data_IF_427338267804
#
_entry.id   IF_427338267804
#
_cell.length_a   1.000
_cell.length_b   1.000
_cell.length_c   1.000
_cell.angle_alpha   90.00
_cell.angle_beta   90.00
_cell.angle_gamma   90.00
#
_symmetry.space_group_name_H-M   'P 1'
#
loop_
_entity.id
_entity.type
_entity.pdbx_description
1 polymer ?
#
# COMPACT_ATOMS: atom_id res chain seq x y z
N UNK A 1 19.43 -18.40 32.96
CA UNK A 1 19.05 -19.30 31.96
C UNK A 1 18.09 -19.15 32.02
N UNK A 2 16.90 -18.74 31.05
CA UNK A 2 15.32 -18.34 31.26
C UNK A 2 14.81 -19.52 30.64
N UNK A 3 14.09 -20.47 31.27
CA UNK A 3 12.94 -21.61 30.68
C UNK A 3 12.21 -21.27 29.71
N UNK A 4 12.50 -20.96 28.43
CA UNK A 4 11.59 -20.82 27.31
C UNK A 4 10.60 -21.57 27.17
N UNK A 5 9.67 -20.97 27.69
CA UNK A 5 7.97 -21.65 27.49
C UNK A 5 7.62 -22.99 26.58
N UNK A 6 7.49 -24.23 26.85
CA UNK A 6 7.22 -24.83 25.40
C UNK A 6 6.01 -25.02 24.78
N UNK A 7 5.22 -24.14 25.20
CA UNK A 7 3.69 -23.31 24.57
C UNK A 7 4.06 -22.86 23.31
N UNK A 8 4.16 -23.11 22.40
CA UNK A 8 4.50 -22.45 21.02
C UNK A 8 3.78 -22.05 20.50
N UNK A 9 2.26 -22.02 20.77
CA UNK A 9 0.74 -21.72 19.91
C UNK A 9 0.90 -22.15 18.91
N UNK A 10 -0.51 -21.62 18.07
CA UNK A 10 -0.80 -21.09 16.62
C UNK A 10 0.23 -20.72 16.45
N UNK A 11 1.60 -20.92 15.00
CA UNK A 11 2.25 -19.72 14.32
C UNK A 11 1.76 -19.21 13.75
N UNK A 12 1.54 -17.60 13.62
CA UNK A 12 0.70 -16.99 12.83
C UNK A 12 1.85 -17.02 11.61
N UNK A 13 0.44 -17.12 10.28
CA UNK A 13 1.59 -17.08 9.22
C UNK A 13 1.19 -15.41 8.18
N UNK A 14 2.15 -14.95 8.19
CA UNK A 14 1.89 -13.45 7.00
C UNK A 14 2.40 -13.52 5.84
N UNK A 15 1.70 -13.08 4.97
CA UNK A 15 2.25 -12.98 3.36
C UNK A 15 2.51 -11.69 3.37
N UNK A 16 3.82 -10.87 2.76
CA UNK A 16 3.40 -9.38 2.62
C UNK A 16 3.81 -9.66 1.08
N UNK A 17 3.58 -8.30 0.31
CA UNK A 17 3.67 -8.31 -0.98
C UNK A 17 3.67 -6.92 -1.13
N UNK A 18 4.48 -6.07 -2.47
CA UNK A 18 4.94 -4.57 -2.14
C UNK A 18 5.37 -4.44 -3.84
N UNK A 19 5.06 -3.10 -4.31
CA UNK A 19 5.69 -2.15 -5.31
C UNK A 19 5.35 -3.16 -6.38
N UNK A 20 3.97 -3.50 -6.86
CA UNK A 20 3.28 -4.40 -7.98
C UNK A 20 3.02 -3.02 -9.02
N UNK A 21 2.85 -1.78 -8.53
CA UNK A 21 3.00 -0.73 -9.50
C UNK A 21 1.66 -0.68 -10.32
N UNK A 22 0.34 -1.06 -10.07
CA UNK A 22 -0.58 -1.67 -10.86
C UNK A 22 -1.02 -0.64 -11.80
N UNK A 23 -1.70 -0.29 -12.85
CA UNK A 23 -1.68 -1.27 -14.09
C UNK A 23 0.07 -2.01 -14.43
N UNK A 24 0.84 -1.48 -14.20
CA UNK A 24 2.06 -1.87 -14.78
C UNK A 24 3.07 -2.50 -14.51
N UNK A 25 2.18 -3.76 -13.16
CA UNK A 25 2.94 -4.94 -12.67
C UNK A 25 3.08 -6.19 -13.66
N UNK A 26 3.92 -7.35 -13.24
CA UNK A 26 4.00 -7.96 -14.08
C UNK A 26 3.03 -9.42 -13.31
N UNK A 27 1.79 -9.05 -14.88
CA UNK A 27 1.06 -10.55 -14.19
C UNK A 27 1.38 -11.85 -13.89
N UNK A 28 1.82 -12.62 -14.47
CA UNK A 28 2.50 -13.84 -13.57
C UNK A 28 2.77 -13.68 -12.42
N UNK A 29 3.43 -12.92 -12.11
CA UNK A 29 3.94 -12.77 -10.45
C UNK A 29 3.18 -12.56 -9.57
N UNK A 30 2.34 -11.37 -9.88
CA UNK A 30 1.07 -10.99 -9.35
C UNK A 30 0.06 -12.17 -9.07
N UNK A 31 -0.25 -13.23 -10.34
CA UNK A 31 -1.14 -14.03 -10.43
C UNK A 31 -0.23 -15.81 -9.35
N UNK A 32 0.97 -15.42 -9.12
CA UNK A 32 1.85 -16.33 -8.26
C UNK A 32 1.61 -15.67 -7.30
N UNK A 33 1.67 -14.45 -6.88
CA UNK A 33 1.29 -14.06 -5.17
C UNK A 33 -0.51 -14.26 -4.60
N UNK A 34 -1.42 -14.02 -5.73
CA UNK A 34 -2.40 -14.44 -6.19
C UNK A 34 -2.90 -16.30 -5.09
N UNK A 35 -2.07 -16.98 -6.07
CA UNK A 35 -2.17 -18.18 -5.66
C UNK A 35 -1.79 -18.88 -4.87
N UNK A 36 -0.52 -18.01 -4.21
CA UNK A 36 0.32 -18.54 -2.88
C UNK A 36 -0.51 -18.04 -1.91
N UNK A 37 -1.02 -17.33 -1.95
CA UNK A 37 -2.58 -16.58 -0.57
C UNK A 37 -3.49 -17.91 -1.00
N UNK A 38 -3.79 -18.15 -1.79
CA UNK A 38 -5.08 -19.33 -1.98
C UNK A 38 -4.26 -20.64 -1.36
N UNK A 39 -3.21 -20.84 -1.77
CA UNK A 39 -2.76 -22.26 -0.72
C UNK A 39 -2.22 -22.07 0.46
N UNK A 40 -1.40 -21.18 0.70
CA UNK A 40 -0.84 -20.90 2.37
C UNK A 40 -1.93 -20.47 3.18
N UNK A 41 -2.85 -20.11 2.88
CA UNK A 41 -3.90 -19.27 3.33
C UNK A 41 -3.48 -19.23 5.00
N UNK A 42 -2.89 -17.72 4.33
CA UNK A 42 -2.46 -16.92 5.98
C UNK A 42 -3.17 -16.01 6.38
N UNK A 43 -2.69 -16.05 8.32
CA UNK A 43 -3.67 -15.70 9.10
C UNK A 43 -3.64 -14.09 8.62
N UNK A 44 -2.95 -13.32 8.24
CA UNK A 44 -2.70 -11.80 7.65
C UNK A 44 -1.93 -11.91 6.74
N UNK A 45 -2.30 -10.90 5.68
CA UNK A 45 -1.70 -10.07 4.67
C UNK A 45 -1.33 -8.57 4.71
N UNK A 46 -0.31 -8.40 4.31
CA UNK A 46 0.32 -6.37 4.07
C UNK A 46 0.81 -6.70 2.72
N UNK A 47 -0.15 -5.25 2.70
CA UNK A 47 0.57 -4.60 1.00
C UNK A 47 1.61 -3.05 1.53
N UNK A 48 2.61 -3.68 1.09
CA UNK A 48 3.95 -2.49 1.98
C UNK A 48 4.59 -1.30 0.98
N UNK A 49 3.06 -0.84 0.46
CA UNK A 49 3.31 0.22 -0.73
C UNK A 49 2.97 0.12 -1.98
N UNK A 50 2.85 0.99 -2.94
CA UNK A 50 3.32 1.20 -4.31
C UNK A 50 2.28 0.04 -5.00
N UNK A 51 1.32 -0.03 -4.33
CA UNK A 51 0.04 -0.87 -5.00
C UNK A 51 -0.16 -0.74 -6.61
N UNK A 52 -0.11 0.66 -6.58
CA UNK A 52 -1.06 1.53 -7.56
C UNK A 52 -0.15 2.51 -8.12
N UNK A 53 0.27 2.44 -9.52
CA UNK A 53 1.38 3.39 -9.94
C UNK A 53 1.13 4.91 -9.67
N UNK A 54 -0.53 5.58 -10.15
CA UNK A 54 -1.12 6.54 -9.88
C UNK A 54 -0.22 7.90 -10.53
N UNK A 55 0.50 7.82 -11.39
CA UNK A 55 1.22 8.34 -12.02
C UNK A 55 0.83 9.94 -12.35
N UNK A 56 -1.04 9.33 -12.41
CA UNK A 56 -2.02 10.65 -12.86
C UNK A 56 -2.03 11.74 -11.84
N UNK A 57 -1.80 11.39 -10.47
CA UNK A 57 -1.74 12.54 -9.56
C UNK A 57 -0.13 12.90 -9.70
N UNK A 58 1.07 12.14 -9.94
CA UNK A 58 2.02 12.49 -9.92
C UNK A 58 2.45 14.25 -9.89
N UNK A 59 3.21 14.39 -9.28
CA UNK A 59 3.19 15.85 -9.45
C UNK A 59 4.82 16.45 -10.11
N UNK A 60 5.38 14.76 -10.79
CA UNK A 60 6.51 14.41 -11.65
C UNK A 60 5.82 14.78 -12.84
N UNK A 61 4.64 14.36 -13.20
CA UNK A 61 4.09 14.21 -14.58
C UNK A 61 4.05 16.41 -15.28
N UNK A 62 4.32 16.99 -14.14
CA UNK A 62 4.34 18.47 -14.38
C UNK A 62 5.38 18.94 -14.42
N UNK A 63 6.52 18.57 -14.22
CA UNK A 63 7.56 18.95 -13.88
C UNK A 63 8.34 19.96 -15.41
N UNK A 64 8.64 20.89 -15.41
CA UNK A 64 8.85 21.93 -16.38
C UNK A 64 7.58 22.01 -17.33
N UNK A 65 6.46 21.70 -16.83
CA UNK A 65 5.72 21.28 -17.62
C UNK A 65 4.45 22.93 -17.23
N UNK A 66 3.42 22.99 -17.81
CA UNK A 66 2.19 24.15 -17.25
C UNK A 66 1.15 22.67 -16.79
N UNK A 67 0.40 23.06 -15.48
CA UNK A 67 -0.21 21.93 -15.12
C UNK A 67 -1.74 22.28 -15.95
N UNK A 68 -2.47 21.82 -16.06
CA UNK A 68 -3.43 21.44 -16.81
C UNK A 68 -4.82 21.99 -15.19
N UNK A 69 -5.99 22.70 -16.30
CA UNK A 69 -6.52 23.32 -15.05
C UNK A 69 -7.25 22.11 -14.48
N UNK A 70 -7.74 22.32 -12.79
CA UNK A 70 -8.17 21.03 -11.92
C UNK A 70 -8.92 19.96 -12.74
N UNK A 71 -9.88 20.51 -13.43
CA UNK A 71 -11.40 19.40 -13.71
C UNK A 71 -10.81 18.23 -14.93
N UNK A 72 -9.65 19.28 -15.55
CA UNK A 72 -8.95 18.07 -16.76
C UNK A 72 -7.91 17.03 -15.67
N UNK A 73 -7.63 17.47 -14.90
CA UNK A 73 -6.62 16.76 -13.83
C UNK A 73 -7.58 15.58 -12.87
N UNK A 74 -8.85 16.42 -12.65
CA UNK A 74 -9.89 15.16 -11.69
C UNK A 74 -10.67 14.02 -12.54
N UNK A 75 -10.36 14.93 -13.81
CA UNK A 75 -11.00 13.50 -14.93
C UNK A 75 -10.31 12.43 -15.25
N UNK A 76 -8.93 12.70 -15.36
CA UNK A 76 -8.34 11.33 -15.38
C UNK A 76 -7.85 10.38 -13.73
N UNK A 77 -7.46 11.57 -12.73
CA UNK A 77 -7.74 10.80 -11.36
C UNK A 77 -8.69 10.07 -11.11
N UNK A 78 -10.03 10.49 -11.00
CA UNK A 78 -11.43 9.50 -11.31
C UNK A 78 -11.03 8.31 -12.24
N UNK A 79 -10.99 8.13 -13.34
CA UNK A 79 -10.47 6.98 -14.08
C UNK A 79 -9.43 6.17 -13.38
N UNK A 80 -8.14 6.74 -13.08
CA UNK A 80 -7.03 5.87 -12.08
C UNK A 80 -7.71 5.29 -11.07
N UNK A 81 -9.02 6.19 -10.19
CA UNK A 81 -9.64 5.58 -8.73
C UNK A 81 -10.51 4.57 -9.23
N UNK A 82 -11.20 4.54 -10.96
CA UNK A 82 -12.21 2.98 -10.96
C UNK A 82 -10.72 2.02 -11.34
N UNK A 83 -9.70 2.57 -11.88
CA UNK A 83 -8.94 0.95 -12.04
C UNK A 83 -8.01 0.42 -10.48
N UNK A 84 -7.88 1.67 -9.40
CA UNK A 84 -7.75 0.97 -8.23
C UNK A 84 -8.49 0.34 -7.28
N UNK A 85 -9.92 0.81 -7.31
CA UNK A 85 -11.41 0.51 -7.41
C UNK A 85 -11.40 -1.44 -7.70
N UNK A 86 -11.14 -1.76 -8.63
CA UNK A 86 -11.06 -2.87 -9.62
C UNK A 86 -9.76 -4.09 -8.84
N UNK A 87 -8.71 -3.24 -8.47
CA UNK A 87 -7.83 -4.03 -8.56
C UNK A 87 -7.82 -4.40 -6.63
N UNK A 88 -8.19 -3.42 -6.50
CA UNK A 88 -8.70 -3.80 -4.61
C UNK A 88 -10.06 -4.32 -4.70
N UNK A 89 -10.67 -4.84 -5.41
CA UNK A 89 -11.86 -5.63 -5.21
C UNK A 89 -11.27 -7.32 -6.12
N UNK A 90 -10.63 -7.21 -6.82
CA UNK A 90 -9.71 -8.11 -7.18
C UNK A 90 -8.73 -8.89 -5.90
N UNK A 91 -7.74 -8.48 -5.18
CA UNK A 91 -6.93 -8.77 -4.03
C UNK A 91 -8.18 -9.25 -2.77
N UNK A 92 -9.06 -8.10 -2.77
CA UNK A 92 -9.75 -8.79 -1.95
C UNK A 92 -10.83 -10.13 -1.83
N UNK A 93 -11.31 -10.06 -3.19
CA UNK A 93 -11.56 -11.46 -3.25
C UNK A 93 -10.92 -12.77 -3.58
N UNK A 94 -9.89 -12.47 -3.50
CA UNK A 94 -8.92 -13.65 -3.18
C UNK A 94 -8.40 -13.54 -1.30
N UNK A 95 -8.25 -12.35 -1.19
CA UNK A 95 -8.26 -13.16 0.41
C UNK A 95 -9.11 -13.32 1.06
N UNK A 96 -10.70 -12.96 1.02
CA UNK A 96 -12.16 -13.09 1.20
C UNK A 96 -12.07 -15.42 1.11
N UNK A 97 -11.53 -15.49 -0.11
CA UNK A 97 -11.43 -16.68 -0.35
C UNK A 97 -10.53 -17.46 0.53
N UNK A 98 -9.48 -16.72 0.51
CA UNK A 98 -8.50 -17.60 1.92
C UNK A 98 -8.78 -17.31 3.46
N UNK A 99 -10.00 -16.77 3.51
CA UNK A 99 -10.24 -16.59 4.85
C UNK A 99 -9.28 -15.38 5.90
N UNK A 100 -8.39 -14.23 4.76
CA UNK A 100 -7.62 -13.59 5.89
C UNK A 100 -8.20 -13.03 6.96
N UNK A 101 -7.92 -13.36 7.87
CA UNK A 101 -8.13 -12.61 8.95
C UNK A 101 -7.47 -11.05 9.97
N UNK A 102 -6.63 -11.11 8.92
CA UNK A 102 -5.85 -9.47 9.12
C UNK A 102 -5.27 -8.90 7.85
N UNK A 103 -5.56 -7.81 8.22
CA UNK A 103 -5.11 -6.77 6.37
C UNK A 103 -4.37 -5.37 6.72
N UNK A 104 -3.30 -5.04 6.72
CA UNK A 104 -2.65 -3.84 6.63
C UNK A 104 -1.98 -3.53 5.34
N UNK A 105 -2.22 -2.36 5.02
CA UNK A 105 -2.04 -1.25 4.49
C UNK A 105 -0.54 -0.56 4.58
N UNK A 106 0.21 -0.53 4.30
CA UNK A 106 1.29 0.93 4.47
C UNK A 106 1.07 1.40 2.70
N UNK A 107 0.80 2.78 2.78
CA UNK A 107 1.21 3.86 1.90
C UNK A 107 2.43 3.86 1.33
N UNK A 108 2.67 3.71 0.19
CA UNK A 108 3.94 3.90 -0.77
C UNK A 108 4.10 5.17 -1.06
N UNK A 109 4.92 5.74 -1.80
CA UNK A 109 5.15 7.09 -2.31
C UNK A 109 4.13 7.56 -3.59
N UNK A 110 4.22 6.35 -4.46
CA UNK A 110 2.99 6.69 -5.42
C UNK A 110 1.40 7.08 -4.41
N UNK A 111 1.20 6.44 -3.70
CA UNK A 111 -0.22 6.71 -2.92
C UNK A 111 -0.22 8.13 -2.23
N UNK A 112 1.17 8.45 -1.84
CA UNK A 112 1.28 9.76 -1.41
C UNK A 112 1.16 10.57 -2.15
N UNK A 113 1.27 10.39 -3.27
CA UNK A 113 1.12 12.10 -4.08
C UNK A 113 -0.40 12.42 -4.36
N UNK A 114 -0.95 11.61 -4.39
CA UNK A 114 -2.95 11.85 -4.34
C UNK A 114 -3.03 12.52 -3.23
N UNK A 115 -2.65 12.17 -1.27
CA UNK A 115 -2.55 13.07 -0.56
C UNK A 115 -2.38 14.33 -0.77
N UNK A 116 -0.78 14.25 -1.05
CA UNK A 116 -0.08 15.63 -1.49
C UNK A 116 -0.74 16.29 -2.80
N UNK A 117 -1.74 16.07 -3.78
CA UNK A 117 -2.26 17.11 -4.86
C UNK A 117 -3.87 16.99 -3.82
N UNK A 118 -4.30 16.99 -2.56
CA UNK A 118 -5.25 17.04 -2.09
C UNK A 118 -4.53 18.33 -0.77
N UNK A 119 -3.55 18.17 -0.27
CA UNK A 119 -3.34 18.93 0.39
C UNK A 119 -3.24 20.60 -0.22
N UNK A 120 -3.00 20.57 -2.12
CA UNK A 120 -2.85 21.22 -2.72
C UNK A 120 -4.11 22.23 -2.65
N UNK A 121 -4.84 21.23 -2.48
CA UNK A 121 -6.54 21.33 -2.84
C UNK A 121 -6.92 21.20 -1.86
N UNK A 122 -7.68 21.74 -0.62
CA UNK A 122 -7.84 21.26 0.64
C UNK A 122 -8.95 21.01 0.44
N UNK A 123 -10.28 21.58 -0.03
CA UNK A 123 -11.32 21.46 -0.10
C UNK A 123 -11.66 20.09 -0.51
N UNK A 124 -11.23 19.11 -1.64
CA UNK A 124 -11.42 17.98 -2.02
C UNK A 124 -10.99 16.84 -1.07
N UNK A 125 -10.52 17.19 -0.19
CA UNK A 125 -10.31 16.53 1.38
C UNK A 125 -12.22 15.84 1.68
N UNK A 126 -12.94 16.98 1.80
CA UNK A 126 -14.79 16.48 1.55
C UNK A 126 -15.51 16.49 0.51
N UNK A 127 -14.94 16.27 -0.73
CA UNK A 127 -15.43 16.47 -2.05
C UNK A 127 -15.84 15.36 -2.28
N UNK A 128 -17.18 15.10 -2.51
CA UNK A 128 -17.75 13.85 -2.59
C UNK A 128 -17.15 13.29 -4.53
N UNK A 129 -17.04 12.10 -4.59
CA UNK A 129 -16.49 11.39 -6.10
C UNK A 129 -17.34 10.07 -5.85
N UNK A 130 -16.98 9.33 -6.66
CA UNK A 130 -17.89 8.20 -7.17
C UNK A 130 -17.81 6.51 -6.31
N UNK A 131 -16.47 6.85 -5.49
CA UNK A 131 -16.10 5.90 -4.42
C UNK A 131 -16.45 6.14 -2.98
N UNK A 132 -17.07 7.92 -2.67
CA UNK A 132 -16.64 8.17 -1.14
C UNK A 132 -16.92 9.48 -1.28
N UNK A 133 -16.17 10.64 0.08
CA UNK A 133 -16.14 11.68 -0.36
C UNK A 133 -14.19 12.08 0.47
N UNK A 134 -13.12 12.75 -0.27
CA UNK A 134 -11.90 12.87 0.00
C UNK A 134 -10.99 12.28 -0.85
N UNK A 135 -10.66 12.67 -1.32
CA UNK A 135 -9.35 12.00 -2.50
C UNK A 135 -8.04 11.77 -1.80
N UNK A 136 -8.33 11.98 -0.58
CA UNK A 136 -6.76 11.19 -0.17
C UNK A 136 -7.03 9.47 -0.32
N UNK A 137 -5.45 8.70 -0.68
CA UNK A 137 -6.01 7.93 -0.91
C UNK A 137 -6.57 6.33 -0.26
N UNK A 138 -6.10 6.21 1.09
CA UNK A 138 -6.96 5.57 1.77
C UNK A 138 -8.55 5.80 2.03
N UNK A 139 -9.28 6.80 1.46
CA UNK A 139 -10.42 7.55 1.26
C UNK A 139 -10.90 6.80 -0.11
N UNK A 140 -10.33 6.94 -0.68
CA UNK A 140 -10.39 6.60 -2.42
C UNK A 140 -10.51 5.05 -2.68
N UNK A 141 -10.25 4.03 -2.18
CA UNK A 141 -9.89 2.85 -2.45
C UNK A 141 -10.92 2.40 -1.20
N UNK A 142 -11.22 2.88 -0.17
CA UNK A 142 -12.49 3.30 1.24
C UNK A 142 -11.81 1.16 2.22
N UNK A 143 -10.09 2.01 2.21
CA UNK A 143 -9.16 0.80 3.04
C UNK A 143 -10.31 0.05 4.40
N UNK A 144 -11.17 1.25 5.25
CA UNK A 144 -11.40 0.92 6.37
C UNK A 144 -12.87 0.12 6.19
N UNK A 145 -13.29 0.20 5.21
CA UNK A 145 -14.25 -0.50 4.57
C UNK A 145 -14.25 -1.82 4.33
N UNK A 146 -12.93 -2.27 3.36
CA UNK A 146 -12.38 -3.18 3.24
C UNK A 146 -11.87 -3.96 4.77
N UNK A 147 -11.37 -3.28 5.92
CA UNK A 147 -10.97 -4.14 6.82
C UNK A 147 -9.75 -3.87 6.65
N UNK A 148 -8.52 -3.01 6.44
CA UNK A 148 -7.55 -2.89 6.43
C UNK A 148 -7.09 -2.23 7.13
N UNK A 149 -6.59 -2.57 8.22
CA UNK A 149 -5.30 -1.23 8.97
C UNK A 149 -4.02 -0.40 8.52
N UNK A 150 -4.80 0.79 8.16
CA UNK A 150 -3.84 1.72 7.29
C UNK A 150 -2.84 2.15 8.43
N UNK A 151 -1.54 2.38 7.73
CA UNK A 151 -0.36 3.49 7.79
C UNK A 151 -0.03 4.08 7.05
N UNK A 152 -0.22 5.60 7.26
CA UNK A 152 0.53 6.50 6.21
C UNK A 152 1.65 6.11 6.30
N UNK A 153 2.72 6.83 5.00
CA UNK A 153 3.63 7.10 4.05
C UNK A 153 4.26 7.28 5.69
N UNK A 154 5.49 6.24 5.77
CA UNK A 154 6.81 6.71 6.92
C UNK A 154 6.16 6.20 8.00
N UNK A 155 5.20 6.01 8.58
CA UNK A 155 5.17 4.99 9.40
C UNK A 155 4.84 3.62 9.52
N UNK A 156 5.53 2.97 10.52
CA UNK A 156 6.12 1.55 10.74
C UNK A 156 5.18 0.65 11.56
N UNK A 157 4.66 -0.08 10.73
CA UNK A 157 3.98 -1.34 11.42
C UNK A 157 4.85 -2.56 12.59
N UNK A 158 4.63 -2.62 13.22
CA UNK A 158 5.74 -3.79 13.95
C UNK A 158 4.47 -5.28 14.03
N UNK A 159 5.29 -6.22 13.32
CA UNK A 159 4.54 -7.13 13.82
C UNK A 159 5.53 -8.47 14.37
N UNK A 160 5.16 -8.97 15.17
CA UNK A 160 6.34 -9.37 16.70
C UNK A 160 7.53 -8.88 16.77
N UNK A 161 8.81 -9.36 16.40
CA UNK A 161 10.12 -8.52 16.00
C UNK A 161 10.23 -8.36 15.16
N UNK A 162 9.95 -7.94 13.38
CA UNK A 162 9.66 -7.66 12.72
C UNK A 162 9.56 -6.08 12.18
N UNK A 163 9.70 -5.22 11.77
CA UNK A 163 9.20 -3.86 11.57
C UNK A 163 8.88 -3.72 10.22
N UNK A 164 7.70 -3.37 9.24
CA UNK A 164 7.26 -3.13 7.84
C UNK A 164 6.96 -1.87 8.00
N UNK A 165 7.38 -1.39 7.04
CA UNK A 165 7.00 0.06 5.71
C UNK A 165 7.17 -0.27 4.15
N UNK A 166 6.89 0.95 4.03
CA UNK A 166 7.25 1.18 2.30
C UNK A 166 8.49 1.29 2.53
N UNK A 167 9.16 1.63 2.72
CA UNK A 167 11.16 1.93 2.55
C UNK A 167 11.63 3.19 1.67
N UNK A 168 10.90 3.85 1.43
CA UNK A 168 11.14 5.47 0.61
C UNK A 168 12.27 6.60 1.84
N UNK A 169 12.63 6.10 2.71
CA UNK A 169 12.88 7.06 4.31
C UNK A 169 14.91 7.01 3.95
N UNK A 170 15.22 5.74 3.54
CA UNK A 170 16.54 4.97 3.22
C UNK A 170 17.07 4.56 2.49
N UNK A 171 17.14 5.19 0.93
CA UNK A 171 17.33 4.79 -0.44
C UNK A 171 18.79 4.68 -0.56
N UNK A 172 18.61 4.83 -2.15
CA UNK A 172 20.38 4.70 -2.75
C UNK A 172 21.01 3.59 -2.97
N UNK A 173 22.23 2.90 -3.53
CA UNK A 173 22.80 2.02 -3.66
C UNK A 173 22.87 1.14 -2.86
N UNK A 174 22.92 1.51 -1.93
CA UNK A 174 23.40 0.90 -0.51
C UNK A 174 22.27 1.04 0.28
N UNK A 175 20.98 0.82 0.29
CA UNK A 175 19.49 0.84 0.72
C UNK A 175 19.57 0.33 2.38
N UNK A 176 19.90 -1.10 1.43
CA UNK A 176 19.43 -2.13 2.55
C UNK A 176 20.54 -2.25 3.93
N UNK A 177 22.16 -1.85 3.80
CA UNK A 177 22.85 -1.03 4.80
C UNK A 177 22.38 -0.10 5.25
N UNK A 178 21.46 1.20 4.95
CA UNK A 178 21.66 2.32 5.90
C UNK A 178 20.44 2.12 6.40
N UNK A 179 19.25 0.87 5.74
CA UNK A 179 18.06 0.93 6.80
C UNK A 179 18.64 0.02 8.06
N UNK A 180 19.70 -1.35 7.97
CA UNK A 180 20.38 -1.75 9.26
C UNK A 180 20.68 -0.62 10.17
N UNK A 181 21.88 0.08 9.56
CA UNK A 181 22.85 0.92 10.03
C UNK A 181 21.72 1.81 11.25
N UNK A 182 20.54 2.51 10.38
CA UNK A 182 19.72 3.94 10.72
C UNK A 182 18.60 3.50 11.61
N UNK A 183 18.46 2.40 11.73
CA UNK A 183 17.21 1.94 12.69
C UNK A 183 17.69 0.81 13.25
N UNK A 184 18.49 -0.46 13.04
CA UNK A 184 18.81 -1.25 14.13
C UNK A 184 17.96 -1.95 14.35
N UNK A 185 16.88 -2.52 13.92
CA UNK A 185 16.12 -3.12 14.19
C UNK A 185 16.01 -4.48 13.01
N UNK A 186 15.35 -5.00 13.31
CA UNK A 186 14.48 -6.26 12.39
C UNK A 186 13.14 -5.41 11.10
N UNK A 187 13.75 -5.85 9.67
CA UNK A 187 13.06 -4.38 8.93
C UNK A 187 12.96 -5.36 7.72
N UNK A 188 11.67 -4.94 7.09
CA UNK A 188 10.99 -5.35 5.71
C UNK A 188 10.16 -4.55 4.76
N UNK A 189 10.65 -4.30 3.98
CA UNK A 189 10.34 -2.98 3.15
C UNK A 189 10.13 -3.46 1.54
N UNK A 190 9.55 -2.57 1.01
CA UNK A 190 9.30 -2.76 -0.84
C UNK A 190 10.35 -1.98 -1.63
N UNK A 191 10.41 -0.82 -1.08
CA UNK A 191 11.10 0.17 -1.96
C UNK A 191 12.38 0.33 -2.70
#
# INVERSE_FOLDING_TARGET
>A
MGKGSQDKGVIKRWLYFTDPHIPYHDQPAFNCTMKAIEIIKPDGVGLLGDIFENDFASHWQWKRRQKPPLEFQLEKIDEGLINNNYWMDVIDEVLDRAKVASRIYCEGNHEEWLDIFVESHPHLSKTAHKFGSGYEFHNTVNLAKRGYKYFRIGEKHKNGRLYLYHGHLHGGIHHSKAHLIKMGVNVMYGH
#
